data_IF_918558476522
#
_entry.id   IF_918558476522
#
_cell.length_a   1.000
_cell.length_b   1.000
_cell.length_c   1.000
_cell.angle_alpha   90.00
_cell.angle_beta   90.00
_cell.angle_gamma   90.00
#
_symmetry.space_group_name_H-M   'P 1'
#
loop_
_entity.id
_entity.type
_entity.pdbx_description
1 polymer ?
#
# COMPACT_ATOMS: atom_id res chain seq x y z
N UNK A 1 16.54 -4.10 27.61
CA UNK A 1 16.42 -3.35 26.82
C UNK A 1 15.15 -3.73 25.98
N UNK A 2 14.67 -2.23 25.70
CA UNK A 2 13.15 -2.75 25.27
C UNK A 2 13.66 -2.78 23.50
N UNK A 3 12.77 -3.71 22.62
CA UNK A 3 13.39 -3.30 21.23
C UNK A 3 11.81 -2.68 20.63
N UNK A 4 12.67 -1.99 19.74
CA UNK A 4 11.92 -0.78 18.64
C UNK A 4 11.82 -1.30 16.95
N UNK A 5 10.60 -1.18 16.77
CA UNK A 5 10.11 -2.03 15.95
C UNK A 5 9.89 -0.49 14.84
N UNK A 6 10.15 -0.44 13.33
CA UNK A 6 9.50 0.54 12.59
C UNK A 6 8.44 -0.59 11.50
N UNK A 7 7.40 0.05 11.43
CA UNK A 7 6.50 -0.40 10.30
C UNK A 7 6.07 0.56 9.35
N UNK A 8 6.36 0.23 8.06
CA UNK A 8 6.17 1.35 6.95
C UNK A 8 4.95 0.26 6.59
N UNK A 9 3.94 2.20 6.08
CA UNK A 9 2.60 1.78 5.75
C UNK A 9 2.46 1.56 4.11
N UNK A 10 1.72 0.74 3.74
CA UNK A 10 1.15 0.69 2.22
C UNK A 10 0.54 1.70 1.32
N UNK A 11 0.25 1.05 0.35
CA UNK A 11 -0.88 1.84 -0.47
C UNK A 11 -1.92 2.14 0.05
N UNK A 12 -2.80 3.86 0.06
CA UNK A 12 -4.06 3.96 0.76
C UNK A 12 -2.84 5.27 1.47
N UNK A 13 -2.23 5.38 1.66
CA UNK A 13 -1.24 6.55 2.72
C UNK A 13 -1.10 7.74 2.01
N UNK A 14 -1.28 7.63 0.77
CA UNK A 14 -0.74 8.77 0.15
C UNK A 14 -1.60 9.68 0.41
N UNK A 15 -1.09 11.14 0.57
CA UNK A 15 -1.68 12.30 0.04
C UNK A 15 -1.20 13.31 -0.19
N UNK A 16 -2.11 14.25 -0.84
CA UNK A 16 -1.14 15.81 -1.50
C UNK A 16 -0.64 16.71 -0.12
N UNK A 17 0.75 17.06 -0.32
CA UNK A 17 1.44 17.55 0.88
C UNK A 17 2.06 16.79 1.70
N UNK A 18 2.57 15.41 1.19
CA UNK A 18 3.01 14.20 1.91
C UNK A 18 4.46 14.87 1.76
N UNK A 19 5.16 14.80 3.01
CA UNK A 19 6.81 15.52 2.76
C UNK A 19 7.04 16.91 2.75
N UNK A 20 6.10 17.36 2.68
CA UNK A 20 6.14 18.97 3.01
C UNK A 20 7.18 19.36 4.03
N UNK A 21 6.56 19.25 5.18
CA UNK A 21 7.17 19.69 6.25
C UNK A 21 8.52 19.30 6.32
N UNK A 22 8.49 17.52 6.03
CA UNK A 22 10.16 17.35 6.10
C UNK A 22 11.02 18.19 5.42
N UNK A 23 10.99 17.98 3.87
CA UNK A 23 11.54 18.91 3.05
C UNK A 23 11.60 20.55 3.56
N UNK A 24 10.78 21.09 4.22
CA UNK A 24 11.08 22.61 5.01
C UNK A 24 12.32 22.58 5.92
N UNK A 25 12.50 21.39 6.61
CA UNK A 25 13.14 21.16 7.88
C UNK A 25 14.82 20.27 7.17
N UNK A 26 14.13 19.09 6.98
CA UNK A 26 15.50 18.67 6.99
C UNK A 26 16.16 18.45 5.00
N UNK A 27 17.64 18.85 4.89
CA UNK A 27 18.33 18.56 4.01
C UNK A 27 18.30 17.51 3.30
N UNK A 28 18.26 16.19 4.07
CA UNK A 28 18.16 15.07 4.24
C UNK A 28 16.89 14.45 3.49
N UNK A 29 15.76 14.57 3.58
CA UNK A 29 14.59 14.80 3.24
C UNK A 29 14.22 15.11 1.69
N UNK A 30 15.37 16.43 1.59
CA UNK A 30 15.48 17.37 0.01
C UNK A 30 15.80 16.26 -0.93
N UNK A 31 16.97 15.76 -0.48
CA UNK A 31 18.39 14.98 -0.93
C UNK A 31 17.50 13.49 -1.69
N UNK A 32 16.56 12.65 -0.21
CA UNK A 32 16.16 11.67 -0.64
C UNK A 32 15.12 11.59 -2.02
N UNK A 33 14.52 12.84 -1.99
CA UNK A 33 13.12 13.39 -2.90
C UNK A 33 13.92 13.53 -4.24
N UNK A 34 15.12 14.19 -4.05
CA UNK A 34 15.89 14.99 -5.70
C UNK A 34 16.25 13.57 -6.12
N UNK A 35 16.36 12.50 -5.33
CA UNK A 35 17.04 11.11 -5.74
C UNK A 35 16.02 10.34 -6.44
N UNK A 36 15.08 10.55 -5.40
CA UNK A 36 14.26 9.51 -6.60
C UNK A 36 13.48 10.51 -7.53
N UNK A 37 13.45 11.63 -7.97
CA UNK A 37 13.21 12.57 -9.13
C UNK A 37 13.61 12.24 -10.05
N UNK A 38 15.05 11.88 -9.62
CA UNK A 38 16.20 11.79 -10.86
C UNK A 38 15.77 10.55 -11.14
N UNK A 39 15.64 9.23 -10.30
CA UNK A 39 15.54 7.85 -10.53
C UNK A 39 14.39 7.75 -11.59
N UNK A 40 13.19 8.58 -11.57
CA UNK A 40 11.85 8.47 -12.21
C UNK A 40 11.93 8.89 -13.35
N UNK A 41 12.95 10.44 -13.93
CA UNK A 41 12.81 11.00 -14.68
C UNK A 41 11.71 11.90 -15.00
N UNK A 42 11.05 12.10 -13.72
CA UNK A 42 10.38 13.25 -13.53
C UNK A 42 10.15 13.86 -11.72
N UNK A 43 9.84 14.95 -11.58
CA UNK A 43 9.62 15.80 -10.40
C UNK A 43 8.32 15.00 -9.58
N UNK A 44 8.72 13.86 -8.70
CA UNK A 44 7.92 13.39 -7.67
C UNK A 44 7.75 14.16 -6.49
N UNK A 45 8.75 14.75 -5.84
CA UNK A 45 8.85 16.15 -5.20
C UNK A 45 7.35 16.64 -5.14
N UNK A 46 7.42 17.68 -6.09
CA UNK A 46 6.53 18.37 -6.66
C UNK A 46 4.76 17.83 -6.67
N UNK A 47 5.43 16.67 -7.01
CA UNK A 47 4.14 15.96 -7.33
C UNK A 47 3.41 15.34 -5.64
N UNK A 48 4.46 15.02 -5.18
CA UNK A 48 3.35 15.08 -3.62
C UNK A 48 3.52 16.26 -2.78
N UNK A 49 4.15 17.14 -2.90
CA UNK A 49 4.06 18.34 -2.18
C UNK A 49 2.83 19.30 -2.75
N UNK A 50 2.54 19.23 -3.95
CA UNK A 50 1.70 20.45 -4.65
C UNK A 50 1.17 19.79 -5.70
N UNK A 51 0.98 18.44 -5.80
CA UNK A 51 0.33 17.73 -7.21
C UNK A 51 -1.03 18.05 -7.05
N UNK A 52 -1.80 16.81 -8.01
CA UNK A 52 -3.70 17.24 -7.48
C UNK A 52 -3.35 15.53 -6.96
N UNK A 53 -4.44 15.38 -5.84
CA UNK A 53 -4.90 14.01 -5.25
C UNK A 53 -4.77 13.05 -6.31
N UNK A 54 -5.76 13.28 -7.06
CA UNK A 54 -6.24 12.37 -8.70
C UNK A 54 -4.92 11.76 -9.28
N UNK A 55 -3.69 12.01 -9.75
CA UNK A 55 -3.08 11.85 -10.10
C UNK A 55 -1.65 11.10 -9.01
N UNK A 56 -1.43 11.77 -8.21
CA UNK A 56 -1.11 11.08 -6.99
C UNK A 56 -1.15 9.62 -6.47
N UNK A 57 -3.16 9.43 -6.66
CA UNK A 57 -3.66 8.02 -5.91
C UNK A 57 -3.31 7.13 -7.23
N UNK A 58 -3.11 7.66 -8.47
CA UNK A 58 -2.72 6.36 -9.57
C UNK A 58 -1.58 5.58 -8.96
N UNK A 59 -1.86 4.28 -8.99
CA UNK A 59 -1.15 3.16 -8.02
C UNK A 59 0.78 3.43 -8.24
N UNK A 60 0.97 3.75 -9.74
CA UNK A 60 2.11 3.85 -10.03
C UNK A 60 2.87 5.34 -9.66
N UNK A 61 2.14 6.11 -9.36
CA UNK A 61 2.48 7.49 -8.52
C UNK A 61 2.28 7.20 -7.20
N UNK A 62 1.53 6.39 -6.42
CA UNK A 62 0.96 6.44 -5.24
C UNK A 62 2.57 5.45 -4.71
N UNK A 63 2.59 4.25 -5.11
CA UNK A 63 3.77 3.72 -5.07
C UNK A 63 5.49 4.15 -4.33
N UNK A 64 5.63 4.88 -5.53
CA UNK A 64 7.33 5.86 -4.70
C UNK A 64 6.75 7.19 -4.62
N UNK A 65 5.96 7.49 -4.73
CA UNK A 65 5.87 8.43 -3.50
C UNK A 65 5.89 8.18 -2.03
N UNK A 66 4.98 7.32 -1.14
CA UNK A 66 5.22 6.77 -0.30
C UNK A 66 6.55 5.85 -0.08
N UNK A 67 7.53 5.28 -0.95
CA UNK A 67 8.52 4.61 -0.64
C UNK A 67 9.68 5.80 -0.04
N UNK A 68 9.39 6.79 -1.33
CA UNK A 68 10.54 8.19 -0.79
C UNK A 68 9.94 9.16 0.39
N UNK A 69 8.61 9.08 0.62
CA UNK A 69 8.59 9.55 2.06
C UNK A 69 9.09 8.61 3.08
N UNK A 70 8.78 7.57 3.16
CA UNK A 70 9.13 6.32 4.28
C UNK A 70 10.53 6.26 4.04
N UNK A 71 11.28 6.80 3.61
CA UNK A 71 12.95 5.98 3.42
C UNK A 71 13.23 8.28 3.76
N UNK A 72 12.89 8.95 3.34
CA UNK A 72 13.15 10.21 3.85
C UNK A 72 13.12 9.76 5.66
N UNK A 73 11.69 9.79 6.15
CA UNK A 73 11.67 9.50 7.35
C UNK A 73 12.39 9.09 8.06
N UNK A 74 12.94 7.56 7.54
CA UNK A 74 13.72 6.33 8.12
C UNK A 74 15.54 7.43 8.41
N UNK A 75 15.87 8.35 7.20
CA UNK A 75 16.85 8.61 7.37
C UNK A 75 16.83 9.81 7.86
N UNK A 76 16.34 10.64 8.53
CA UNK A 76 15.63 11.46 9.46
C UNK A 76 15.91 10.52 10.79
N UNK A 77 15.13 9.39 11.57
CA UNK A 77 15.25 9.04 12.65
C UNK A 77 16.68 8.77 12.96
N UNK A 78 17.34 8.28 11.95
CA UNK A 78 18.57 7.32 12.10
C UNK A 78 19.59 8.79 12.67
N UNK A 79 19.51 9.47 11.80
CA UNK A 79 19.80 11.10 12.11
C UNK A 79 19.84 11.78 13.63
N UNK A 80 18.62 11.47 14.38
CA UNK A 80 18.56 11.70 15.68
C UNK A 80 18.74 10.83 16.50
N UNK A 81 19.42 9.86 16.47
CA UNK A 81 19.67 8.79 16.95
C UNK A 81 18.94 7.63 17.16
N UNK A 82 17.75 7.60 16.40
CA UNK A 82 16.65 6.68 16.52
C UNK A 82 16.46 5.68 15.50
N UNK A 83 16.95 4.67 15.99
CA UNK A 83 17.05 3.25 15.51
C UNK A 83 16.55 1.95 15.86
N UNK A 84 15.86 1.40 14.50
CA UNK A 84 14.88 0.38 14.90
C UNK A 84 15.68 -0.80 15.23
N UNK A 85 15.25 -2.29 16.09
CA UNK A 85 16.01 -3.32 15.92
C UNK A 85 15.19 -4.48 14.95
N UNK A 86 13.86 -4.40 14.25
CA UNK A 86 13.08 -4.72 13.54
C UNK A 86 12.06 -3.75 12.53
N UNK A 87 12.07 -4.31 11.42
CA UNK A 87 11.41 -3.56 10.46
C UNK A 87 10.37 -4.48 9.53
N UNK A 88 9.51 -4.05 9.44
CA UNK A 88 8.41 -4.74 8.20
C UNK A 88 7.85 -3.99 7.44
N UNK A 89 7.08 -4.14 6.55
CA UNK A 89 6.19 -3.10 6.12
C UNK A 89 4.72 -3.90 5.61
N UNK A 90 3.89 -2.49 5.57
CA UNK A 90 2.52 -3.57 4.88
C UNK A 90 2.06 -3.59 3.53
N UNK A 91 2.45 -4.45 2.28
CA UNK A 91 1.99 -4.74 1.26
C UNK A 91 2.92 -3.81 0.78
N UNK A 92 2.65 -2.89 -0.23
CA UNK A 92 4.27 -2.11 -0.55
C UNK A 92 4.94 -1.16 0.33
N UNK A 93 4.61 -1.18 1.88
CA UNK A 93 5.72 -1.31 2.70
C UNK A 93 7.17 -2.17 3.04
N UNK A 94 7.03 -2.94 2.75
CA UNK A 94 7.72 -4.17 3.00
C UNK A 94 8.58 -3.47 1.90
N UNK A 95 8.61 -3.47 0.74
CA UNK A 95 9.52 -2.68 0.03
C UNK A 95 10.39 -1.56 0.61
N UNK A 96 9.59 -0.26 1.28
CA UNK A 96 10.31 0.38 2.17
C UNK A 96 11.25 -0.49 3.57
N UNK A 97 10.53 -1.00 3.84
CA UNK A 97 11.46 -1.86 5.18
C UNK A 97 12.69 -2.29 4.53
N UNK A 98 12.63 -3.24 3.05
CA UNK A 98 13.90 -3.38 2.81
C UNK A 98 14.89 -2.95 2.15
N UNK A 99 14.41 -1.56 1.50
CA UNK A 99 15.17 -0.74 1.57
C UNK A 99 16.06 -0.22 2.55
N UNK A 100 15.27 0.16 3.31
CA UNK A 100 15.64 0.81 4.71
C UNK A 100 16.78 0.02 5.40
N UNK A 101 16.90 -1.32 5.07
CA UNK A 101 17.57 -2.26 5.42
C UNK A 101 18.82 -2.30 4.95
N UNK A 102 18.69 -2.24 3.45
CA UNK A 102 19.70 -1.76 2.50
C UNK A 102 19.75 -3.30 1.88
N UNK A 103 18.33 -3.59 1.86
CA UNK A 103 18.66 -5.04 0.85
C UNK A 103 18.27 -4.47 -0.72
N UNK A 104 18.35 -3.62 -0.98
CA UNK A 104 17.80 -2.71 -2.24
C UNK A 104 18.22 -1.53 -1.87
N UNK A 105 18.75 -1.14 -3.31
CA UNK A 105 19.43 -0.30 -3.39
C UNK A 105 18.07 1.60 -4.02
N UNK A 106 18.02 2.25 -2.99
CA UNK A 106 17.06 3.51 -3.00
C UNK A 106 16.28 3.55 -4.02
N UNK A 107 17.55 4.01 -4.88
CA UNK A 107 17.14 4.38 -6.75
C UNK A 107 16.58 3.10 -7.66
N UNK A 108 16.79 1.88 -6.98
CA UNK A 108 16.26 1.08 -7.94
C UNK A 108 14.72 0.71 -6.93
N UNK A 109 14.55 0.88 -5.80
CA UNK A 109 13.55 0.32 -5.16
C UNK A 109 12.72 1.25 -6.09
N UNK A 110 12.98 2.74 -5.91
CA UNK A 110 12.19 3.61 -6.90
C UNK A 110 11.48 3.34 -7.92
N UNK A 111 12.39 2.76 -8.56
CA UNK A 111 11.97 2.34 -9.95
C UNK A 111 11.06 0.59 -9.69
N UNK A 112 11.80 0.05 -8.90
CA UNK A 112 10.83 -1.11 -9.26
C UNK A 112 9.04 -1.18 -8.48
N UNK A 113 9.25 -0.19 -7.80
CA UNK A 113 7.39 -0.09 -7.15
C UNK A 113 6.82 1.30 -8.52
N UNK A 114 7.46 1.97 -9.23
CA UNK A 114 7.12 2.61 -10.04
C UNK A 114 6.43 1.39 -11.49
N UNK A 115 7.54 0.58 -11.92
CA UNK A 115 6.99 -0.75 -12.79
C UNK A 115 6.14 -1.66 -11.90
N UNK A 116 5.98 -1.95 -10.56
CA UNK A 116 5.19 -2.63 -9.74
C UNK A 116 3.69 -2.01 -9.66
N UNK A 117 3.58 -0.95 -9.50
CA UNK A 117 2.33 0.05 -9.87
C UNK A 117 2.12 -0.02 -11.30
N UNK A 118 3.01 -0.32 -12.77
CA UNK A 118 2.37 -0.13 -13.92
C UNK A 118 1.80 -1.69 -13.86
N UNK A 119 2.54 -2.69 -13.76
CA UNK A 119 1.62 -3.91 -13.72
C UNK A 119 0.93 -3.95 -12.73
N UNK A 120 0.36 -3.58 -11.78
CA UNK A 120 -0.54 -4.24 -11.07
C UNK A 120 -1.89 -3.37 -11.38
N UNK A 121 -1.58 -1.99 -12.24
CA UNK A 121 -2.67 -1.90 -13.26
C UNK A 121 -2.93 -2.20 -14.77
N UNK A 122 -2.07 -2.63 -15.24
CA UNK A 122 -1.81 -3.53 -16.63
C UNK A 122 -2.83 -5.22 -16.83
N UNK A 123 -2.73 -5.76 -14.98
CA UNK A 123 -2.89 -7.25 -14.89
C UNK A 123 -4.89 -7.29 -14.77
N UNK A 124 -5.19 -6.20 -14.57
CA UNK A 124 -6.68 -6.35 -14.55
C UNK A 124 -7.57 -5.62 -15.42
N UNK A 125 -8.15 -5.65 -16.32
CA UNK A 125 -8.90 -4.96 -16.61
C UNK A 125 -9.79 -3.93 -15.88
N UNK A 126 -10.43 -2.83 -16.23
CA UNK A 126 -11.23 -1.81 -15.20
C UNK A 126 -12.50 -2.56 -15.33
N UNK A 127 -12.74 -2.28 -13.93
CA UNK A 127 -13.76 -3.22 -13.69
C UNK A 127 -14.30 -4.53 -13.34
N UNK A 128 -13.01 -5.33 -13.70
CA UNK A 128 -13.00 -6.69 -13.88
C UNK A 128 -12.72 -7.42 -12.29
N UNK A 129 -11.88 -6.48 -11.16
CA UNK A 129 -11.63 -6.85 -9.75
C UNK A 129 -12.47 -5.82 -8.80
N UNK A 130 -12.45 -6.26 -7.54
CA UNK A 130 -13.19 -5.66 -6.48
C UNK A 130 -11.86 -5.40 -5.32
N UNK A 131 -12.18 -4.78 -4.67
CA UNK A 131 -11.83 -4.86 -2.71
C UNK A 131 -12.85 -4.49 -2.33
N UNK A 132 -13.05 -5.14 -0.54
CA UNK A 132 -13.76 -4.73 0.33
C UNK A 132 -13.08 -4.88 1.35
N UNK A 133 -13.50 -4.00 2.26
CA UNK A 133 -12.71 -3.93 3.84
C UNK A 133 -13.91 -4.75 4.69
N UNK A 134 -13.71 -5.84 5.19
CA UNK A 134 -14.81 -6.26 6.13
C UNK A 134 -14.22 -6.30 7.57
N UNK A 135 -15.14 -5.95 9.15
CA UNK A 135 -15.32 -5.95 9.73
C UNK A 135 -15.66 -7.02 11.04
N UNK A 136 -14.92 -7.80 10.81
CA UNK A 136 -15.51 -9.11 11.71
C UNK A 136 -14.88 -9.80 12.99
N UNK A 137 -15.23 -10.80 13.63
CA UNK A 137 -13.99 -11.65 14.40
C UNK A 137 -13.78 -12.91 14.48
N UNK A 138 -14.81 -13.22 13.17
CA UNK A 138 -14.80 -14.49 12.76
C UNK A 138 -14.23 -14.80 11.47
N UNK A 139 -12.81 -14.98 11.30
CA UNK A 139 -11.59 -14.87 10.77
C UNK A 139 -12.51 -16.19 9.52
N UNK A 140 -12.50 -17.62 10.39
CA UNK A 140 -12.61 -19.02 9.59
C UNK A 140 -14.32 -18.92 8.57
N UNK A 141 -14.97 -18.02 9.36
CA UNK A 141 -16.16 -18.31 8.29
C UNK A 141 -16.31 -17.16 7.89
N UNK A 142 -15.50 -16.38 7.45
CA UNK A 142 -15.00 -15.48 6.32
C UNK A 142 -14.25 -15.60 5.18
N UNK A 143 -13.46 -17.24 5.67
CA UNK A 143 -13.01 -18.17 4.53
C UNK A 143 -13.84 -18.70 3.92
N UNK A 144 -14.75 -19.33 4.82
CA UNK A 144 -15.83 -19.73 4.25
C UNK A 144 -16.92 -19.28 3.48
N UNK A 145 -17.15 -18.09 3.96
CA UNK A 145 -18.10 -17.28 2.57
C UNK A 145 -17.33 -16.41 1.12
N UNK A 146 -15.72 -16.65 1.19
CA UNK A 146 -15.02 -16.02 0.42
C UNK A 146 -15.04 -17.59 -0.34
N UNK A 147 -14.82 -18.81 0.58
CA UNK A 147 -14.93 -20.37 -0.41
C UNK A 147 -16.08 -20.24 -1.63
N UNK A 148 -16.92 -20.38 -0.81
CA UNK A 148 -18.71 -20.26 -1.40
C UNK A 148 -18.61 -19.46 -2.35
N UNK A 149 -18.32 -18.17 -2.48
CA UNK A 149 -18.38 -17.20 -3.04
C UNK A 149 -17.68 -17.32 -4.79
N UNK A 150 -16.55 -18.36 -4.62
CA UNK A 150 -15.16 -18.58 -5.30
C UNK A 150 -15.77 -19.92 -6.44
N UNK A 151 -16.84 -19.37 -7.49
CA UNK A 151 -17.40 -20.54 -8.47
C UNK A 151 -16.82 -19.95 -9.82
N UNK A 152 -17.27 -21.11 -10.33
CA UNK A 152 -17.16 -20.93 -12.29
C UNK A 152 -15.97 -20.23 -12.69
N UNK A 153 -14.77 -20.32 -11.92
CA UNK A 153 -13.83 -19.16 -11.93
C UNK A 153 -13.21 -18.42 -12.12
N UNK A 154 -14.26 -18.01 -11.19
CA UNK A 154 -14.27 -16.72 -10.03
C UNK A 154 -13.44 -17.16 -8.72
N UNK A 155 -13.02 -16.03 -7.84
CA UNK A 155 -12.33 -15.88 -7.07
C UNK A 155 -12.21 -14.86 -6.17
N UNK A 156 -12.59 -15.20 -4.93
CA UNK A 156 -12.83 -14.06 -3.73
C UNK A 156 -11.93 -14.82 -2.64
N UNK A 157 -10.88 -13.97 -2.43
CA UNK A 157 -9.90 -14.72 -1.26
C UNK A 157 -9.74 -12.81 0.08
N UNK A 158 -9.43 -13.63 1.19
CA UNK A 158 -9.12 -12.70 2.21
C UNK A 158 -7.74 -12.40 1.75
N UNK A 159 -7.65 -11.46 1.58
CA UNK A 159 -6.19 -10.66 1.09
C UNK A 159 -5.29 -10.05 1.52
N UNK A 160 -5.90 -9.66 2.82
CA UNK A 160 -5.54 -8.73 4.41
C UNK A 160 -5.57 -9.29 5.38
N UNK A 161 -5.22 -9.79 6.39
CA UNK A 161 -5.40 -10.35 7.56
C UNK A 161 -4.36 -8.93 8.78
N UNK A 162 -5.44 -7.37 8.85
CA UNK A 162 -5.01 -6.35 9.43
C UNK A 162 -4.69 -6.32 10.75
N UNK A 163 -6.07 -7.18 11.13
CA UNK A 163 -6.17 -7.17 12.81
C UNK A 163 -7.25 -8.60 13.06
N UNK A 164 -7.32 -8.73 14.28
CA UNK A 164 -8.73 -9.72 14.82
C UNK A 164 -9.65 -9.02 14.28
N UNK A 165 -10.13 -8.24 13.77
CA UNK A 165 -11.42 -7.50 13.43
C UNK A 165 -11.10 -6.88 12.28
N UNK A 166 -10.43 -6.74 11.38
CA UNK A 166 -10.17 -5.84 9.99
C UNK A 166 -9.62 -7.22 9.54
N UNK A 167 -10.30 -7.12 7.85
CA UNK A 167 -10.21 -7.76 7.31
C UNK A 167 -10.10 -7.55 5.52
N UNK A 168 -9.12 -7.59 4.89
CA UNK A 168 -10.04 -7.41 3.30
C UNK A 168 -9.78 -8.40 2.47
N UNK A 169 -10.51 -8.47 1.88
CA UNK A 169 -11.37 -9.79 0.53
C UNK A 169 -11.15 -8.87 -0.61
N UNK A 170 -10.12 -9.88 -1.60
CA UNK A 170 -10.05 -9.32 -3.05
C UNK A 170 -10.44 -10.64 -4.01
N UNK A 171 -10.54 -10.09 -4.92
CA UNK A 171 -10.76 -10.65 -6.08
C UNK A 171 -11.87 -10.22 -7.41
N UNK A 172 -12.11 -11.49 -7.98
CA UNK A 172 -13.30 -11.05 -9.28
C UNK A 172 -14.54 -10.01 -8.64
N UNK A 173 -14.76 -9.26 -9.22
CA UNK A 173 -16.03 -8.05 -9.00
C UNK A 173 -17.25 -9.19 -8.32
N UNK A 174 -17.87 -9.82 -9.22
CA UNK A 174 -18.88 -10.23 -9.04
C UNK A 174 -18.49 -11.83 -7.87
N UNK A 175 -17.88 -12.23 -7.60
CA UNK A 175 -16.95 -13.12 -6.23
C UNK A 175 -17.06 -12.39 -4.73
N UNK A 176 -16.34 -11.18 -5.02
CA UNK A 176 -16.24 -9.87 -3.67
C UNK A 176 -17.47 -9.31 -3.77
N UNK A 177 -18.64 -8.96 -4.84
CA UNK A 177 -19.33 -8.48 -4.36
C UNK A 177 -20.55 -9.29 -3.70
N UNK A 178 -20.60 -10.49 -4.23
CA UNK A 178 -21.17 -11.68 -3.30
C UNK A 178 -20.79 -11.81 -1.73
N UNK A 179 -19.44 -11.95 -1.61
CA UNK A 179 -19.26 -12.35 -0.57
C UNK A 179 -19.52 -10.82 0.57
N UNK A 180 -19.77 -9.66 0.15
CA UNK A 180 -19.83 -8.09 -0.02
C UNK A 180 -21.28 -8.06 0.72
N UNK A 181 -22.84 -8.86 0.22
CA UNK A 181 -24.16 -8.65 0.02
C UNK A 181 -24.41 -9.93 1.21
N UNK A 182 -23.18 -11.37 1.59
CA UNK A 182 -23.49 -12.11 2.42
C UNK A 182 -23.26 -11.85 3.84
N UNK A 183 -21.85 -10.84 3.97
CA UNK A 183 -21.66 -10.00 5.32
C UNK A 183 -22.48 -8.87 5.61
N UNK A 184 -23.55 -7.92 4.54
CA UNK A 184 -23.98 -6.59 5.00
C UNK A 184 -25.25 -7.83 5.44
N UNK A 185 -25.56 -9.02 5.08
CA UNK A 185 -26.90 -9.23 5.46
C UNK A 185 -27.16 -10.11 6.87
N UNK A 186 -25.68 -10.37 7.39
CA UNK A 186 -25.28 -10.78 8.70
C UNK A 186 -25.26 -9.37 9.74
N UNK A 187 -25.71 -8.29 8.94
CA UNK A 187 -24.62 -7.15 9.84
C UNK A 187 -23.34 -6.69 10.13
N UNK A 188 -22.35 -7.82 9.24
CA UNK A 188 -21.01 -6.99 9.16
C UNK A 188 -20.65 -6.17 8.53
N UNK A 189 -20.15 -5.07 8.89
CA UNK A 189 -20.01 -3.80 8.39
C UNK A 189 -19.04 -4.10 7.17
N UNK A 190 -18.98 -3.54 5.79
CA UNK A 190 -18.50 -3.92 4.60
C UNK A 190 -18.29 -2.30 4.14
N UNK A 191 -16.93 -1.93 3.51
CA UNK A 191 -16.83 -0.48 2.82
C UNK A 191 -16.06 -1.17 1.76
N UNK A 192 -16.16 -0.21 0.54
CA UNK A 192 -15.51 -0.64 -1.17
C UNK A 192 -14.33 -0.15 -0.65
N UNK A 193 -12.94 -0.70 -1.16
CA UNK A 193 -12.30 0.59 -1.22
C UNK A 193 -12.28 1.12 -2.26
N UNK A 194 -11.57 1.97 -2.75
CA UNK A 194 -11.46 2.85 -4.06
C UNK A 194 -9.74 2.47 -4.85
N UNK A 195 -9.69 1.44 -4.87
CA UNK A 195 -8.49 0.95 -5.85
C UNK A 195 -8.70 0.39 -7.15
N UNK A 196 -7.09 0.06 -8.12
CA UNK A 196 -7.63 -0.27 -9.79
C UNK A 196 -7.89 -1.62 -9.71
N UNK A 197 -7.49 -2.43 -9.02
CA UNK A 197 -7.20 -3.86 -9.05
C UNK A 197 -7.60 -4.56 -7.57
N UNK A 198 -7.56 -6.11 -7.91
CA UNK A 198 -7.84 -6.95 -6.82
C UNK A 198 -6.36 -6.85 -6.17
N UNK A 199 -5.64 -6.31 -5.12
CA UNK A 199 -4.69 -6.78 -5.17
C UNK A 199 -4.80 -7.73 -4.29
N UNK A 200 -2.91 -8.55 -4.03
CA UNK A 200 -3.03 -9.63 -3.44
C UNK A 200 -3.84 -10.88 -3.01
N UNK A 201 -4.64 -11.19 -4.72
CA UNK A 201 -5.23 -12.25 -4.83
C UNK A 201 -4.75 -13.01 -6.44
N UNK A 202 -5.18 -14.56 -6.43
CA UNK A 202 -4.23 -15.03 -7.08
C UNK A 202 -4.89 -14.26 -8.59
#
# INVERSE_FOLDING_TARGET
MEKRAFLFSGQGAQYVGMGKRICEKSKTAREVFDEASEALGYDLKKMCLEGSKEELTLTYHAQPAILTVSTAMYRICLEEGIRPDIMAGHSLGEISALTCAGGIAFRDAVRIVRKRGEFMQEAVPVDKGRMIAAGTREAEKLEEICKNASREGRKAVISNYNSRTQYVVSGDKKAVEEVAEKLEAEGIRVSYLNVSAPFHSP
#
